data_IF_837432358621
#
_entry.id   IF_837432358621
#
_cell.length_a   1.000
_cell.length_b   1.000
_cell.length_c   1.000
_cell.angle_alpha   90.00
_cell.angle_beta   90.00
_cell.angle_gamma   90.00
#
_symmetry.space_group_name_H-M   'P 1'
#
loop_
_entity.id
_entity.type
_entity.pdbx_description
1 polymer ?
#
# COMPACT_ATOMS: atom_id res chain seq x y z
N UNK A 1 11.18 -58.58 25.58
CA UNK A 1 9.82 -57.75 25.51
C UNK A 1 9.88 -57.92 23.67
N UNK A 2 8.48 -59.33 23.34
CA UNK A 2 8.95 -59.40 21.56
C UNK A 2 7.72 -58.73 21.69
N UNK A 3 7.94 -57.20 20.43
CA UNK A 3 7.48 -56.66 19.89
C UNK A 3 6.92 -56.54 18.38
N UNK A 4 5.29 -56.22 17.76
CA UNK A 4 5.17 -56.44 16.49
C UNK A 4 5.12 -55.52 15.17
N UNK A 5 5.31 -54.25 16.35
CA UNK A 5 5.16 -53.12 15.12
C UNK A 5 6.30 -51.87 15.38
N UNK A 6 6.84 -50.86 14.67
CA UNK A 6 7.82 -49.97 14.41
C UNK A 6 6.94 -48.90 16.18
N UNK A 7 5.42 -48.74 15.99
CA UNK A 7 5.43 -47.93 17.05
C UNK A 7 5.17 -48.45 18.45
N UNK A 8 5.15 -49.72 18.45
CA UNK A 8 5.44 -50.42 19.69
C UNK A 8 6.96 -50.34 20.36
N UNK A 9 8.24 -50.47 18.89
CA UNK A 9 9.15 -50.72 19.22
C UNK A 9 10.26 -49.72 19.84
N UNK A 10 9.62 -48.20 19.09
CA UNK A 10 10.43 -47.23 19.27
C UNK A 10 10.03 -46.67 20.98
N UNK A 11 9.18 -47.02 21.69
CA UNK A 11 9.31 -46.45 22.88
C UNK A 11 9.84 -47.70 23.80
N UNK A 12 9.74 -48.71 23.48
CA UNK A 12 10.37 -49.60 24.23
C UNK A 12 11.71 -49.87 24.23
N UNK A 13 11.91 -49.56 23.08
CA UNK A 13 13.65 -50.10 22.81
C UNK A 13 14.41 -48.96 22.19
N UNK A 14 13.51 -47.77 22.13
CA UNK A 14 14.46 -46.19 21.89
C UNK A 14 14.22 -45.85 22.69
N UNK A 15 13.34 -45.26 23.64
CA UNK A 15 12.64 -44.55 24.54
C UNK A 15 11.58 -43.08 24.19
N UNK A 16 11.78 -43.58 22.73
CA UNK A 16 11.00 -42.41 21.95
C UNK A 16 9.80 -42.39 21.07
N UNK A 17 8.82 -42.20 21.17
CA UNK A 17 7.74 -42.01 20.32
C UNK A 17 7.91 -42.81 19.01
N UNK A 18 7.51 -43.36 18.01
CA UNK A 18 7.67 -43.72 16.16
C UNK A 18 7.56 -42.30 15.90
N UNK A 19 6.67 -41.08 16.27
CA UNK A 19 6.71 -40.16 15.11
C UNK A 19 7.67 -39.04 15.79
N UNK A 20 8.28 -39.63 16.88
CA UNK A 20 9.84 -38.40 17.54
C UNK A 20 11.17 -39.53 16.45
N UNK A 21 11.07 -40.28 16.60
CA UNK A 21 12.12 -41.01 15.88
C UNK A 21 11.96 -41.05 14.26
N UNK A 22 11.01 -40.54 13.66
CA UNK A 22 10.44 -39.96 12.30
C UNK A 22 11.28 -38.33 12.46
N UNK A 23 10.62 -37.60 12.92
CA UNK A 23 11.19 -36.41 13.12
C UNK A 23 12.41 -36.01 13.14
N UNK A 24 13.56 -36.68 13.82
CA UNK A 24 14.54 -37.32 14.34
C UNK A 24 15.60 -37.70 12.71
N UNK A 25 14.61 -38.59 12.21
CA UNK A 25 15.20 -39.20 10.60
C UNK A 25 15.01 -37.81 9.97
N UNK A 26 13.76 -37.36 9.69
CA UNK A 26 13.54 -36.30 9.16
C UNK A 26 14.72 -34.92 9.37
N UNK A 27 14.98 -34.69 10.36
CA UNK A 27 16.08 -33.56 10.43
C UNK A 27 17.40 -34.30 10.22
N UNK A 28 18.01 -35.08 10.69
CA UNK A 28 19.22 -36.14 10.41
C UNK A 28 19.31 -35.67 8.98
N UNK A 29 17.85 -36.16 7.73
CA UNK A 29 18.57 -36.43 6.54
C UNK A 29 18.51 -35.48 5.82
N UNK A 30 17.84 -34.20 6.47
CA UNK A 30 18.13 -32.65 5.93
C UNK A 30 19.24 -32.19 6.24
N UNK A 31 20.28 -32.20 7.40
CA UNK A 31 21.33 -31.73 7.38
C UNK A 31 22.49 -32.40 7.15
N UNK A 32 22.14 -33.91 7.07
CA UNK A 32 23.37 -34.95 7.21
C UNK A 32 24.02 -35.19 8.81
N UNK A 33 24.65 -35.85 9.08
CA UNK A 33 25.27 -36.62 10.26
C UNK A 33 26.04 -35.62 11.00
N UNK A 34 27.56 -35.63 10.38
CA UNK A 34 28.07 -34.28 10.88
C UNK A 34 27.78 -32.85 11.57
N UNK A 35 26.62 -32.25 10.27
CA UNK A 35 25.91 -30.79 10.40
C UNK A 35 24.99 -31.04 11.33
N UNK A 36 23.44 -32.32 12.09
CA UNK A 36 22.70 -32.67 12.44
C UNK A 36 23.58 -32.66 14.35
N UNK A 37 24.69 -33.12 14.29
CA UNK A 37 25.50 -33.74 15.64
C UNK A 37 25.84 -31.89 16.14
N UNK A 38 26.64 -31.46 14.94
CA UNK A 38 27.05 -30.09 15.37
C UNK A 38 25.73 -29.12 15.60
N UNK A 39 24.48 -28.70 14.73
CA UNK A 39 23.29 -28.40 15.63
C UNK A 39 22.57 -28.96 17.27
N UNK A 40 22.99 -30.10 17.32
CA UNK A 40 22.56 -30.82 18.79
C UNK A 40 23.55 -30.21 19.78
N UNK A 41 24.60 -30.08 19.35
CA UNK A 41 25.84 -29.58 20.04
C UNK A 41 25.42 -27.68 20.40
N UNK A 42 25.66 -27.29 19.62
CA UNK A 42 24.82 -26.07 19.86
C UNK A 42 23.64 -25.59 20.19
N UNK A 43 22.69 -26.87 20.78
CA UNK A 43 21.48 -26.33 21.19
C UNK A 43 20.33 -26.28 20.32
N UNK A 44 20.73 -26.75 19.23
CA UNK A 44 18.85 -26.36 18.49
C UNK A 44 17.84 -27.31 19.12
N UNK A 45 16.64 -27.08 19.16
CA UNK A 45 15.92 -27.39 19.42
C UNK A 45 14.76 -27.72 18.24
N UNK A 46 13.45 -28.52 18.59
CA UNK A 46 12.82 -29.18 17.72
C UNK A 46 12.21 -28.01 16.99
N UNK A 47 12.03 -26.68 17.75
CA UNK A 47 11.11 -25.54 17.11
C UNK A 47 11.84 -25.09 16.19
N UNK A 48 13.41 -25.29 16.37
CA UNK A 48 14.58 -24.65 15.29
C UNK A 48 14.54 -25.16 14.15
N UNK A 49 14.54 -26.53 13.97
CA UNK A 49 14.51 -27.66 13.10
C UNK A 49 13.00 -27.53 12.18
N UNK A 50 11.93 -26.78 13.43
CA UNK A 50 10.67 -26.46 12.24
C UNK A 50 10.98 -25.25 11.60
N UNK A 51 11.61 -24.44 11.80
CA UNK A 51 11.94 -23.34 11.41
C UNK A 51 12.71 -23.24 9.93
N UNK A 52 13.81 -24.04 10.16
CA UNK A 52 14.87 -24.25 9.17
C UNK A 52 14.03 -24.89 7.61
N UNK A 53 13.21 -25.80 8.60
CA UNK A 53 12.32 -26.53 7.31
C UNK A 53 11.37 -25.92 6.22
N UNK A 54 10.97 -24.83 7.30
CA UNK A 54 10.18 -23.69 6.85
C UNK A 54 10.53 -22.87 5.39
N UNK A 55 11.85 -22.58 5.70
CA UNK A 55 12.66 -21.44 4.58
C UNK A 55 12.97 -22.03 3.57
N UNK A 56 13.33 -21.18 2.20
CA UNK A 56 13.41 -21.86 1.41
C UNK A 56 14.82 -22.56 1.11
N UNK A 57 15.17 -23.41 0.24
CA UNK A 57 16.49 -23.85 0.18
C UNK A 57 17.84 -23.10 0.19
N UNK A 58 17.19 -21.99 -0.09
CA UNK A 58 18.49 -20.85 -0.33
C UNK A 58 19.16 -20.58 0.92
N UNK A 59 18.04 -19.50 1.58
CA UNK A 59 18.11 -19.63 3.06
C UNK A 59 18.44 -20.52 4.17
N UNK A 60 17.92 -21.91 4.26
CA UNK A 60 18.31 -22.85 4.57
C UNK A 60 19.88 -23.57 4.67
N UNK A 61 20.64 -23.16 3.38
CA UNK A 61 21.69 -23.19 3.27
C UNK A 61 22.96 -21.79 4.03
N UNK A 62 22.39 -20.60 4.45
CA UNK A 62 23.01 -19.76 4.85
C UNK A 62 23.03 -19.87 6.53
N UNK A 63 21.76 -20.89 7.03
CA UNK A 63 21.73 -21.35 8.37
C UNK A 63 22.49 -22.81 8.54
N UNK A 64 22.54 -23.22 7.70
CA UNK A 64 23.44 -24.38 7.92
C UNK A 64 25.02 -23.95 7.70
N UNK A 65 25.44 -22.92 7.14
CA UNK A 65 26.56 -22.48 7.07
C UNK A 65 26.83 -21.88 8.51
N UNK A 66 25.98 -21.11 9.50
CA UNK A 66 26.08 -20.65 10.20
C UNK A 66 26.32 -21.87 11.99
N UNK A 67 25.94 -23.15 11.49
CA UNK A 67 25.72 -24.41 12.14
C UNK A 67 27.09 -24.14 12.61
N UNK A 68 27.67 -24.57 11.08
CA UNK A 68 29.08 -25.22 10.85
C UNK A 68 29.93 -24.01 11.56
N UNK A 69 29.56 -23.31 11.85
CA UNK A 69 30.75 -21.97 12.49
C UNK A 69 31.20 -22.07 14.05
N UNK A 70 29.83 -23.19 14.34
CA UNK A 70 30.02 -23.43 15.77
C UNK A 70 29.12 -22.40 16.73
N UNK A 71 29.05 -21.18 16.32
CA UNK A 71 28.88 -20.01 17.16
C UNK A 71 26.90 -20.62 16.70
N UNK A 72 26.07 -20.98 18.58
CA UNK A 72 24.96 -20.91 18.82
C UNK A 72 23.96 -19.78 18.32
N UNK A 73 24.92 -18.71 18.76
CA UNK A 73 23.55 -17.33 19.09
C UNK A 73 23.47 -16.52 17.24
N UNK A 74 24.78 -17.07 16.88
CA UNK A 74 24.92 -16.36 15.18
C UNK A 74 23.46 -17.08 14.59
N UNK A 75 23.95 -18.81 14.55
CA UNK A 75 22.84 -19.72 13.92
C UNK A 75 21.68 -19.41 14.31
N UNK A 76 21.27 -19.23 15.82
CA UNK A 76 19.61 -18.83 16.43
C UNK A 76 19.31 -17.84 15.70
N UNK A 77 19.76 -16.58 16.00
CA UNK A 77 19.87 -15.23 15.16
C UNK A 77 19.26 -15.04 13.85
N UNK A 78 20.06 -16.09 13.14
CA UNK A 78 20.38 -15.86 11.53
C UNK A 78 18.68 -16.36 10.74
N UNK A 79 18.65 -18.01 12.00
CA UNK A 79 17.01 -18.32 11.32
C UNK A 79 16.43 -17.46 11.59
N UNK A 80 15.72 -16.11 13.21
CA UNK A 80 15.05 -15.92 13.26
C UNK A 80 14.62 -14.92 12.19
N UNK A 81 15.94 -14.09 12.26
CA UNK A 81 15.19 -13.34 11.16
C UNK A 81 15.44 -13.56 9.35
N UNK A 82 15.32 -14.35 9.43
CA UNK A 82 15.23 -15.26 7.92
C UNK A 82 13.38 -15.42 8.31
N UNK A 83 13.21 -16.29 9.09
CA UNK A 83 11.84 -16.22 9.71
C UNK A 83 10.67 -15.92 9.60
N UNK A 84 11.25 -14.17 10.30
CA UNK A 84 10.40 -12.88 10.50
C UNK A 84 10.70 -12.49 9.45
N UNK A 85 11.56 -12.23 8.39
CA UNK A 85 11.73 -11.35 7.40
C UNK A 85 10.73 -12.34 6.30
N UNK A 86 10.47 -13.37 6.10
CA UNK A 86 9.84 -14.21 5.34
C UNK A 86 8.32 -14.36 5.45
N UNK A 87 8.06 -13.92 6.36
CA UNK A 87 6.57 -14.14 7.39
C UNK A 87 6.36 -12.68 6.56
N UNK A 88 7.34 -11.70 6.97
CA UNK A 88 6.60 -10.20 6.90
C UNK A 88 6.54 -9.63 5.10
N UNK A 89 7.53 -10.60 4.48
CA UNK A 89 7.52 -10.28 2.56
C UNK A 89 6.19 -11.27 2.05
N UNK A 90 5.81 -12.34 3.08
CA UNK A 90 4.81 -13.31 2.46
C UNK A 90 3.40 -12.45 2.85
N UNK A 91 3.04 -11.97 4.37
CA UNK A 91 2.01 -10.88 4.63
C UNK A 91 1.98 -9.21 3.79
N UNK A 92 3.08 -9.17 3.55
CA UNK A 92 3.16 -7.83 2.42
C UNK A 92 2.51 -8.06 1.20
N UNK A 93 3.19 -9.23 0.34
CA UNK A 93 3.13 -9.69 -1.14
C UNK A 93 1.10 -10.04 -0.82
N UNK A 94 0.68 -11.04 0.27
CA UNK A 94 -0.55 -11.10 0.42
C UNK A 94 -1.68 -9.68 -0.13
N UNK A 95 -0.97 -8.36 0.83
CA UNK A 95 -1.41 -7.62 1.16
C UNK A 95 -1.48 -6.43 -0.36
N UNK A 96 -0.36 -6.75 -1.02
CA UNK A 96 -0.15 -6.11 -2.40
C UNK A 96 -0.87 -6.88 -4.00
N UNK A 97 -1.57 -8.44 -3.41
CA UNK A 97 -2.33 -9.07 -4.31
C UNK A 97 -3.75 -8.70 -4.30
N UNK A 98 -4.20 -8.40 -2.59
CA UNK A 98 -5.85 -8.17 -3.01
C UNK A 98 -5.45 -6.68 -3.22
N UNK A 99 -4.78 -6.11 -2.86
CA UNK A 99 -4.95 -4.54 -3.83
C UNK A 99 -5.10 -4.51 -4.97
N UNK A 100 -4.11 -5.72 -5.85
CA UNK A 100 -4.63 -5.51 -7.09
C UNK A 100 -5.53 -6.22 -7.30
N UNK A 101 -6.01 -7.50 -6.79
CA UNK A 101 -7.24 -7.93 -7.77
C UNK A 101 -8.56 -6.89 -7.19
N UNK A 102 -8.62 -6.26 -5.80
CA UNK A 102 -9.27 -4.81 -5.73
C UNK A 102 -9.43 -3.93 -6.97
N UNK A 103 -8.00 -3.57 -7.46
CA UNK A 103 -7.57 -2.54 -8.78
C UNK A 103 -8.30 -3.43 -9.95
N UNK A 104 -8.03 -4.22 -9.82
CA UNK A 104 -8.70 -5.80 -11.19
C UNK A 104 -10.44 -5.68 -11.20
N UNK A 105 -10.83 -5.96 -10.19
CA UNK A 105 -12.18 -6.25 -10.19
C UNK A 105 -12.96 -4.68 -10.51
N UNK A 106 -12.84 -3.25 -9.78
CA UNK A 106 -12.90 -2.15 -10.10
C UNK A 106 -12.68 -1.60 -11.77
N UNK A 107 -11.75 -2.05 -12.47
CA UNK A 107 -11.53 -2.04 -13.48
C UNK A 107 -12.35 -2.78 -14.28
N UNK A 108 -12.37 -3.68 -14.31
CA UNK A 108 -13.40 -5.02 -14.97
C UNK A 108 -15.22 -4.14 -14.94
N UNK A 109 -15.02 -3.75 -14.03
CA UNK A 109 -16.84 -3.17 -13.39
C UNK A 109 -17.12 -1.70 -14.31
N UNK A 110 -16.16 -1.00 -14.22
CA UNK A 110 -15.98 0.08 -15.51
C UNK A 110 -16.14 -0.26 -16.84
N UNK A 111 -14.96 -1.53 -16.84
CA UNK A 111 -15.03 -1.76 -18.38
C UNK A 111 -16.45 -2.38 -18.79
N UNK A 112 -17.51 -3.02 -18.19
CA UNK A 112 -18.45 -3.27 -18.22
C UNK A 112 -19.64 -2.32 -18.20
N UNK A 113 -19.54 -1.52 -17.71
CA UNK A 113 -20.46 -0.15 -17.56
C UNK A 113 -20.19 0.42 -19.02
N UNK A 114 -19.36 0.78 -19.51
CA UNK A 114 -18.67 1.61 -20.72
C UNK A 114 -19.38 0.53 -22.09
N UNK A 115 -18.82 -1.09 -22.46
CA UNK A 115 -19.50 -1.71 -22.93
C UNK A 115 -20.83 -2.18 -23.04
N UNK A 116 -21.74 -1.84 -21.95
CA UNK A 116 -22.83 -1.73 -22.30
C UNK A 116 -23.74 -0.82 -22.20
N UNK A 117 -23.01 0.63 -22.31
CA UNK A 117 -22.68 2.03 -22.52
C UNK A 117 -22.89 2.49 -24.21
N UNK A 118 -22.30 1.60 -24.59
CA UNK A 118 -21.79 1.53 -25.93
C UNK A 118 -22.80 0.49 -26.82
N UNK A 119 -23.39 -0.43 -26.21
CA UNK A 119 -24.24 -1.57 -27.27
C UNK A 119 -25.57 -0.55 -27.03
N UNK A 120 -26.00 0.07 -25.82
CA UNK A 120 -27.37 1.13 -25.26
C UNK A 120 -27.15 2.27 -26.67
N UNK A 121 -26.09 2.61 -26.56
CA UNK A 121 -25.73 3.69 -27.99
C UNK A 121 -25.96 3.09 -29.51
N UNK A 122 -25.04 1.64 -29.64
CA UNK A 122 -25.37 1.51 -31.07
C UNK A 122 -26.75 1.06 -31.43
N UNK A 123 -27.16 0.65 -30.26
CA UNK A 123 -28.65 0.02 -30.51
C UNK A 123 -29.61 0.79 -30.53
N UNK A 124 -29.46 2.39 -30.71
CA UNK A 124 -30.39 3.57 -30.79
C UNK A 124 -31.32 3.79 -29.66
N UNK A 125 -31.10 2.95 -28.22
CA UNK A 125 -32.02 3.17 -27.22
C UNK A 125 -30.92 3.64 -25.63
N UNK A 126 -30.12 4.16 -26.12
CA UNK A 126 -29.33 4.76 -25.19
C UNK A 126 -30.31 6.41 -24.52
N UNK A 127 -31.01 5.84 -23.24
CA UNK A 127 -31.37 6.87 -22.74
C UNK A 127 -30.58 8.76 -22.76
N UNK A 128 -31.47 9.64 -22.78
CA UNK A 128 -31.12 11.01 -23.28
C UNK A 128 -30.43 11.38 -21.78
N UNK A 129 -29.04 12.10 -22.21
CA UNK A 129 -27.98 11.98 -21.00
C UNK A 129 -29.36 13.14 -20.00
N UNK A 130 -28.60 12.06 -18.79
CA UNK A 130 -29.34 12.93 -17.31
C UNK A 130 -28.37 14.39 -16.95
N UNK A 131 -28.73 15.08 -17.63
CA UNK A 131 -27.82 16.24 -17.36
C UNK A 131 -28.37 17.12 -16.15
N UNK A 132 -29.49 16.51 -15.34
CA UNK A 132 -29.67 17.10 -14.20
C UNK A 132 -28.79 16.27 -13.29
N UNK A 133 -28.81 15.17 -12.97
CA UNK A 133 -27.84 14.23 -12.44
C UNK A 133 -26.37 14.53 -12.42
N UNK A 134 -26.04 15.01 -13.74
CA UNK A 134 -24.39 14.91 -14.33
C UNK A 134 -23.85 16.10 -13.73
N UNK A 135 -24.96 17.07 -13.76
CA UNK A 135 -24.70 18.51 -12.68
C UNK A 135 -24.53 18.74 -11.75
N UNK A 136 -25.44 18.11 -10.91
CA UNK A 136 -25.44 17.74 -9.42
C UNK A 136 -24.46 17.19 -8.77
N UNK A 137 -23.95 15.77 -9.92
CA UNK A 137 -22.34 15.42 -9.38
C UNK A 137 -21.21 16.09 -9.17
N UNK A 138 -20.98 16.56 -10.95
CA UNK A 138 -19.87 17.65 -10.67
C UNK A 138 -20.38 19.14 -9.79
N UNK A 139 -21.43 19.44 -9.61
CA UNK A 139 -21.62 21.04 -8.77
C UNK A 139 -21.20 20.06 -6.93
N UNK A 140 -21.55 18.89 -6.60
CA UNK A 140 -20.59 18.01 -5.53
C UNK A 140 -19.73 18.19 -5.44
N UNK A 141 -19.00 17.73 -6.25
CA UNK A 141 -17.35 17.52 -6.42
C UNK A 141 -16.56 18.41 -6.19
N UNK A 142 -17.12 19.73 -6.85
CA UNK A 142 -16.25 21.05 -7.11
C UNK A 142 -16.97 21.65 -5.29
N UNK A 143 -17.82 21.34 -5.10
CA UNK A 143 -18.05 21.85 -3.85
C UNK A 143 -17.49 21.38 -2.24
N UNK A 144 -17.27 19.82 -2.75
CA UNK A 144 -15.86 19.14 -1.44
C UNK A 144 -14.83 19.96 -1.67
N UNK A 145 -13.99 19.84 -3.29
CA UNK A 145 -13.24 20.33 -3.48
C UNK A 145 -12.90 21.57 -2.52
N UNK A 146 -13.81 22.57 -3.43
CA UNK A 146 -13.86 24.11 -2.32
C UNK A 146 -13.84 23.71 -0.96
N UNK A 147 -14.66 22.92 0.01
CA UNK A 147 -14.86 23.66 1.08
C UNK A 147 -13.38 22.21 1.58
N UNK A 148 -12.21 21.70 1.15
CA UNK A 148 -11.60 21.36 1.28
C UNK A 148 -10.62 22.41 1.45
N UNK A 149 -10.42 23.11 0.22
CA UNK A 149 -9.42 23.97 0.22
C UNK A 149 -9.53 25.01 1.02
N UNK A 150 -10.76 25.34 1.51
CA UNK A 150 -11.01 26.70 2.41
C UNK A 150 -10.38 25.99 3.93
N UNK A 151 -10.19 25.06 4.03
CA UNK A 151 -10.29 24.70 5.25
C UNK A 151 -8.52 24.34 5.09
N UNK A 152 -7.94 24.51 4.28
CA UNK A 152 -6.25 23.84 4.32
C UNK A 152 -5.75 25.82 4.23
N UNK A 153 -6.83 26.62 3.26
CA UNK A 153 -6.32 27.95 3.49
C UNK A 153 -6.72 28.68 5.33
N UNK A 154 -7.41 28.18 5.59
CA UNK A 154 -7.71 28.50 7.42
C UNK A 154 -6.69 28.31 7.82
N UNK A 155 -6.17 27.40 7.97
CA UNK A 155 -4.88 26.52 8.73
C UNK A 155 -3.53 27.53 8.52
N UNK A 156 -3.95 27.51 6.77
CA UNK A 156 -2.61 28.06 6.51
C UNK A 156 -2.30 29.92 7.20
N UNK A 157 -3.54 30.46 6.94
CA UNK A 157 -4.04 31.93 7.97
C UNK A 157 -3.51 32.05 9.47
N UNK A 158 -3.43 30.52 10.22
CA UNK A 158 -3.85 30.28 11.51
C UNK A 158 -1.83 30.73 11.77
N UNK A 159 -1.67 29.38 10.97
CA UNK A 159 -0.07 29.47 10.88
C UNK A 159 0.63 31.24 10.42
N UNK A 160 0.49 31.39 9.56
CA UNK A 160 1.33 32.56 9.25
C UNK A 160 0.80 33.92 10.34
N UNK A 161 -0.09 33.61 10.95
CA UNK A 161 -0.83 34.93 12.10
C UNK A 161 0.20 34.63 13.10
N UNK A 162 0.41 33.32 13.63
CA UNK A 162 1.47 33.16 15.11
C UNK A 162 2.86 33.24 14.29
N UNK A 163 3.09 33.04 13.07
CA UNK A 163 4.05 33.62 12.95
C UNK A 163 4.54 35.19 13.20
N UNK A 164 3.52 35.72 12.95
CA UNK A 164 3.88 37.20 12.93
C UNK A 164 3.66 37.62 14.69
N UNK A 165 2.25 37.33 14.96
CA UNK A 165 2.56 37.18 16.70
C UNK A 165 4.23 36.97 17.50
N UNK A 166 4.53 36.30 16.82
CA UNK A 166 5.40 35.61 17.60
C UNK A 166 6.94 36.39 16.80
N UNK A 167 6.91 36.96 15.72
CA UNK A 167 7.94 37.92 15.34
C UNK A 167 7.83 39.25 16.26
N UNK A 168 6.93 39.79 16.48
CA UNK A 168 6.47 41.08 17.35
C UNK A 168 6.76 41.22 18.51
N UNK A 169 7.12 40.01 19.00
CA UNK A 169 7.50 40.30 20.63
C UNK A 169 9.10 39.86 20.50
N UNK A 170 10.26 40.78 21.63
CA UNK A 170 11.48 40.54 21.77
C UNK A 170 12.01 39.28 22.36
N UNK A 171 12.30 38.10 21.39
CA UNK A 171 12.54 37.03 21.99
C UNK A 171 14.29 36.85 23.16
N UNK A 172 13.98 36.06 24.19
CA UNK A 172 15.59 35.90 25.33
C UNK A 172 16.29 34.48 24.41
N UNK A 173 17.37 35.29 24.22
CA UNK A 173 18.42 34.06 23.48
C UNK A 173 18.11 33.00 23.41
N UNK A 174 17.72 32.12 24.62
CA UNK A 174 17.34 30.45 24.68
C UNK A 174 15.96 30.05 24.28
N UNK A 175 14.92 31.55 23.92
CA UNK A 175 14.04 31.37 23.15
C UNK A 175 14.17 31.40 21.75
N UNK A 176 15.02 31.96 20.91
CA UNK A 176 15.79 32.05 19.69
C UNK A 176 15.87 31.50 19.29
N UNK A 177 16.77 30.91 20.02
CA UNK A 177 17.39 29.20 20.01
C UNK A 177 16.78 28.05 19.23
N UNK A 178 15.49 28.17 20.33
CA UNK A 178 14.31 27.00 20.35
C UNK A 178 13.36 27.26 18.58
N UNK A 179 12.98 28.71 18.87
CA UNK A 179 12.72 28.84 17.53
C UNK A 179 13.38 28.66 16.27
N UNK A 180 14.83 29.03 16.61
CA UNK A 180 15.95 28.49 15.10
C UNK A 180 15.43 26.51 14.79
N UNK A 181 15.59 26.34 15.75
CA UNK A 181 15.10 24.95 15.93
C UNK A 181 13.96 24.23 15.20
N UNK A 182 12.95 24.97 15.83
CA UNK A 182 11.70 25.03 15.38
C UNK A 182 11.08 25.26 14.17
N UNK A 183 12.18 26.09 13.00
CA UNK A 183 11.82 27.25 11.97
C UNK A 183 11.93 26.26 10.35
N UNK A 184 12.71 24.72 10.81
CA UNK A 184 12.32 23.82 9.23
C UNK A 184 11.34 23.18 9.71
N UNK A 185 10.31 22.89 10.71
CA UNK A 185 9.57 22.22 10.81
C UNK A 185 7.93 22.96 10.48
N UNK A 186 8.03 24.12 10.34
CA UNK A 186 7.29 25.00 10.33
C UNK A 186 6.84 25.32 8.71
N UNK A 187 8.21 25.39 8.03
CA UNK A 187 8.55 25.63 6.93
C UNK A 187 7.85 24.12 5.90
N UNK A 188 8.18 23.47 6.68
CA UNK A 188 7.46 21.59 6.30
C UNK A 188 6.49 21.73 6.23
N UNK A 189 5.34 22.20 6.99
CA UNK A 189 4.03 21.73 7.78
C UNK A 189 3.62 23.03 6.32
N UNK A 190 4.07 24.07 6.14
CA UNK A 190 3.64 25.47 5.19
C UNK A 190 3.29 24.51 3.67
N UNK A 191 5.20 24.35 3.42
CA UNK A 191 5.06 23.55 2.12
C UNK A 191 3.87 22.49 1.82
N UNK A 192 3.33 21.60 2.92
CA UNK A 192 2.77 20.18 2.70
C UNK A 192 1.42 20.77 2.06
N UNK A 193 0.45 22.03 2.75
CA UNK A 193 -0.61 22.77 3.33
C UNK A 193 -0.60 23.16 1.79
N UNK A 194 0.34 23.79 1.21
CA UNK A 194 0.25 24.40 -0.18
C UNK A 194 0.19 23.11 -1.56
N UNK A 195 1.11 21.84 -0.46
CA UNK A 195 0.88 20.83 -1.66
C UNK A 195 -0.99 20.31 -1.48
N UNK A 196 -0.79 20.25 -0.52
CA UNK A 196 -2.34 19.54 -0.99
C UNK A 196 -3.27 20.95 -1.36
N UNK A 197 -3.08 21.81 -1.31
CA UNK A 197 -3.85 22.62 -2.10
C UNK A 197 -4.07 22.43 -3.27
N UNK A 198 -3.15 22.68 -4.12
CA UNK A 198 -2.75 22.17 -5.33
C UNK A 198 -3.06 20.80 -5.91
N UNK A 199 -3.42 19.52 -4.81
CA UNK A 199 -3.90 18.53 -5.38
C UNK A 199 -5.50 18.23 -5.49
N UNK A 200 -5.83 19.46 -4.71
CA UNK A 200 -7.37 19.06 -4.35
C UNK A 200 -7.72 19.69 -5.53
N UNK A 201 -7.21 20.94 -5.60
CA UNK A 201 -7.44 21.81 -7.16
C UNK A 201 -7.33 21.31 -8.14
N UNK A 202 -6.41 20.12 -8.34
CA UNK A 202 -6.06 19.64 -9.73
C UNK A 202 -6.60 18.70 -9.82
N UNK A 203 -7.30 17.87 -8.72
CA UNK A 203 -8.43 16.73 -8.83
C UNK A 203 -9.75 17.26 -9.27
N UNK A 204 -10.14 18.44 -8.87
CA UNK A 204 -11.20 19.14 -9.28
C UNK A 204 -11.38 19.25 -10.65
N UNK A 205 -10.24 19.92 -11.21
CA UNK A 205 -9.95 20.36 -12.72
C UNK A 205 -10.05 19.26 -13.67
N UNK A 206 -9.38 18.10 -12.94
CA UNK A 206 -9.22 16.59 -13.56
C UNK A 206 -10.45 16.30 -13.73
N UNK A 207 -11.47 16.19 -13.21
CA UNK A 207 -12.68 15.40 -13.09
C UNK A 207 -14.23 16.54 -13.68
N UNK A 208 -13.66 17.72 -13.80
CA UNK A 208 -14.34 18.41 -14.67
C UNK A 208 -13.95 18.08 -16.18
N UNK A 209 -12.84 18.62 -16.76
CA UNK A 209 -11.88 17.94 -18.05
C UNK A 209 -13.32 16.78 -18.21
N UNK A 210 -12.50 15.78 -17.87
CA UNK A 210 -13.13 14.27 -17.81
C UNK A 210 -14.41 14.16 -18.47
N UNK A 211 -15.47 14.74 -17.60
CA UNK A 211 -16.86 15.31 -17.24
C UNK A 211 -17.35 15.82 -18.51
N UNK A 212 -16.94 17.04 -18.45
CA UNK A 212 -17.32 17.91 -19.69
C UNK A 212 -16.92 18.11 -20.84
N UNK A 213 -15.35 17.05 -20.78
CA UNK A 213 -14.54 16.95 -22.68
C UNK A 213 -14.13 18.47 -23.05
N UNK A 214 -13.94 18.94 -21.88
CA UNK A 214 -13.29 20.65 -22.15
C UNK A 214 -12.11 20.74 -21.42
N UNK A 215 -10.81 20.79 -22.17
CA UNK A 215 -9.94 21.64 -21.57
C UNK A 215 -9.41 22.84 -20.40
N UNK A 216 -8.94 22.67 -19.40
CA UNK A 216 -8.92 23.96 -18.65
C UNK A 216 -7.35 24.51 -18.93
N UNK A 217 -6.75 23.71 -19.18
CA UNK A 217 -5.65 24.21 -19.79
C UNK A 217 -5.40 25.41 -20.72
N UNK A 218 -4.73 26.30 -20.48
CA UNK A 218 -4.73 27.28 -21.38
C UNK A 218 -4.19 27.26 -22.85
N UNK A 219 -4.12 27.54 -23.95
CA UNK A 219 -3.54 27.09 -25.49
C UNK A 219 -2.18 27.90 -25.06
N UNK A 220 -1.22 27.61 -26.04
CA UNK A 220 -0.19 28.01 -26.46
C UNK A 220 -0.27 29.42 -26.49
N UNK A 221 -0.81 30.30 -26.52
CA UNK A 221 -1.36 32.02 -26.56
C UNK A 221 -1.69 32.47 -25.14
N UNK A 222 -2.07 31.31 -24.37
CA UNK A 222 -2.85 32.09 -23.16
C UNK A 222 -4.03 32.23 -22.83
N UNK A 223 -4.45 31.70 -24.20
CA UNK A 223 -6.32 32.08 -23.89
C UNK A 223 -6.98 30.44 -23.53
N UNK A 224 -7.90 30.55 -22.96
CA UNK A 224 -8.76 29.81 -22.69
C UNK A 224 -9.45 29.13 -24.21
N UNK A 225 -9.24 27.97 -23.71
CA UNK A 225 -9.88 27.23 -25.47
C UNK A 225 -11.53 27.44 -25.51
N UNK A 226 -11.84 28.69 -26.06
CA UNK A 226 -13.21 28.81 -26.41
C UNK A 226 -13.90 27.38 -26.55
N UNK A 227 -15.70 27.53 -26.49
CA UNK A 227 -16.04 26.21 -26.61
C UNK A 227 -16.50 26.58 -28.07
N UNK A 228 -16.17 25.08 -28.75
CA UNK A 228 -16.61 24.88 -30.23
C UNK A 228 -17.84 25.91 -30.52
N UNK A 229 -18.57 26.08 -31.59
CA UNK A 229 -19.65 26.89 -31.89
C UNK A 229 -20.59 25.90 -31.54
N UNK A 230 -21.19 25.70 -30.87
CA UNK A 230 -22.47 24.15 -30.69
C UNK A 230 -23.31 24.84 -31.63
N UNK A 231 -23.38 23.65 -32.97
CA UNK A 231 -24.29 23.50 -33.83
C UNK A 231 -25.86 24.14 -33.18
N UNK A 232 -26.14 25.29 -33.90
CA UNK A 232 -27.23 25.69 -33.10
C UNK A 232 -28.45 24.78 -33.84
N UNK A 233 -29.22 24.33 -32.93
CA UNK A 233 -29.89 23.27 -33.23
C UNK A 233 -31.08 24.81 -34.30
N UNK A 234 -30.62 24.11 -35.63
CA UNK A 234 -31.95 24.19 -36.45
C UNK A 234 -33.40 24.07 -35.91
N UNK A 235 -33.78 23.97 -35.48
CA UNK A 235 -35.24 23.64 -34.96
C UNK A 235 -36.32 24.57 -35.22
N UNK A 236 -36.86 25.26 -36.29
CA UNK A 236 -37.82 24.92 -37.39
C UNK A 236 -38.47 26.49 -37.28
N UNK A 237 -38.70 27.37 -37.88
CA UNK A 237 -39.64 28.56 -38.48
C UNK A 237 -40.52 27.43 -39.04
N UNK A 238 -41.77 26.67 -38.45
CA UNK A 238 -42.85 26.37 -39.07
C UNK A 238 -44.29 26.64 -37.86
N UNK A 239 -45.00 27.41 -37.52
CA UNK A 239 -45.81 27.74 -38.58
C UNK A 239 -47.29 27.61 -38.35
N UNK A 240 -48.33 28.56 -38.30
CA UNK A 240 -49.12 28.86 -37.48
C UNK A 240 -49.92 29.11 -35.98
#
# INVERSE_FOLDING_TARGET
>A
ATVATLEEFCPVFLGKSYRRCQELHSNLSMLGSELYEAAEQIGFQARDYRALKALPADEQSVVKEAIESGDKDAAITTLSQLVTRNHEEKESALDRLQDKDRQYQGLQAVLQDRDERIALFESGNAPPPNWESRVSDNVSEVSKAAIQAIARLMRLEELLQAMDDRGKEPMAPAQEEEYRRAMPNYYREYGQILLDIQEALNSAILSYEHTSGLSLDPDENGEMAEPAPGEANEAGEAGA
#
